data_IF_527912046590
#
_entry.id   IF_527912046590
#
_cell.length_a   1.000
_cell.length_b   1.000
_cell.length_c   1.000
_cell.angle_alpha   90.00
_cell.angle_beta   90.00
_cell.angle_gamma   90.00
#
_symmetry.space_group_name_H-M   'P 1'
#
loop_
_entity.id
_entity.type
_entity.pdbx_description
1 polymer ?
#
# COMPACT_ATOMS: atom_id res chain seq x y z
N UNK A 1 -10.01 30.96 -10.90
CA UNK A 1 -10.65 30.50 -10.54
C UNK A 1 -11.45 29.27 -10.59
N UNK A 2 -11.17 28.77 -11.53
CA UNK A 2 -11.14 27.13 -11.87
C UNK A 2 -10.90 26.59 -10.81
N UNK A 3 -9.78 26.28 -9.82
CA UNK A 3 -9.80 25.71 -8.86
C UNK A 3 -10.79 25.51 -8.08
N UNK A 4 -11.50 26.50 -7.52
CA UNK A 4 -12.60 26.69 -6.69
C UNK A 4 -13.75 26.01 -7.27
N UNK A 5 -13.93 26.18 -8.75
CA UNK A 5 -15.42 25.10 -9.08
C UNK A 5 -15.08 23.86 -9.46
N UNK A 6 -13.88 23.78 -9.82
CA UNK A 6 -13.57 21.88 -9.58
C UNK A 6 -14.19 20.86 -8.95
N UNK A 7 -13.78 21.65 -7.44
CA UNK A 7 -14.69 20.90 -6.45
C UNK A 7 -16.21 20.43 -6.59
N UNK A 8 -16.99 21.84 -7.00
CA UNK A 8 -18.10 21.49 -7.62
C UNK A 8 -18.69 20.56 -8.93
N UNK A 9 -17.70 20.37 -9.75
CA UNK A 9 -17.77 19.78 -11.22
C UNK A 9 -17.19 18.73 -10.78
N UNK A 10 -16.32 18.01 -9.98
CA UNK A 10 -16.08 16.75 -9.16
C UNK A 10 -16.41 16.27 -7.94
N UNK A 11 -17.39 16.31 -7.51
CA UNK A 11 -18.26 16.37 -6.24
C UNK A 11 -17.38 14.48 -5.33
N UNK A 12 -17.34 14.02 -6.36
CA UNK A 12 -16.94 12.48 -5.78
C UNK A 12 -15.28 12.33 -5.67
N UNK A 13 -14.52 12.96 -6.81
CA UNK A 13 -13.47 12.65 -6.83
C UNK A 13 -12.55 13.13 -5.66
N UNK A 14 -13.56 14.39 -5.31
CA UNK A 14 -13.13 15.69 -4.03
C UNK A 14 -13.00 14.53 -3.04
N UNK A 15 -14.21 14.27 -2.79
CA UNK A 15 -14.14 13.55 -1.55
C UNK A 15 -13.75 12.01 -0.88
N UNK A 16 -13.33 11.63 -2.78
CA UNK A 16 -12.43 10.49 -2.20
C UNK A 16 -10.77 10.98 -1.85
N UNK A 17 -10.19 12.00 -2.78
CA UNK A 17 -9.04 12.37 -2.39
C UNK A 17 -9.21 12.87 -0.83
N UNK A 18 -9.57 13.82 -0.55
CA UNK A 18 -9.82 14.54 1.21
C UNK A 18 -9.57 12.90 1.79
N UNK A 19 -10.66 12.11 1.67
CA UNK A 19 -10.77 11.00 2.75
C UNK A 19 -9.57 10.11 2.71
N UNK A 20 -8.61 10.01 2.09
CA UNK A 20 -7.76 9.14 1.35
C UNK A 20 -6.23 10.46 2.23
N UNK A 21 -6.68 11.39 1.96
CA UNK A 21 -5.26 12.40 2.51
C UNK A 21 -6.09 12.35 4.10
N UNK A 22 -6.85 12.66 4.93
CA UNK A 22 -7.52 12.33 6.16
C UNK A 22 -6.78 11.23 6.58
N UNK A 23 -7.23 10.36 6.20
CA UNK A 23 -6.85 8.94 6.64
C UNK A 23 -5.26 8.56 6.96
N UNK A 24 -4.62 8.99 5.63
CA UNK A 24 -2.83 9.03 6.00
C UNK A 24 -2.55 10.08 6.78
N UNK A 25 -3.25 11.17 7.17
CA UNK A 25 -2.65 12.36 8.34
C UNK A 25 -3.16 11.48 9.55
N UNK A 26 -4.31 10.86 9.70
CA UNK A 26 -5.00 10.02 10.67
C UNK A 26 -4.16 9.01 11.22
N UNK A 27 -3.36 8.16 10.14
CA UNK A 27 -2.63 6.97 10.11
C UNK A 27 -1.01 7.47 10.76
N UNK A 28 -0.66 8.79 10.39
CA UNK A 28 1.02 9.11 10.54
C UNK A 28 0.71 10.23 11.98
N UNK A 29 -0.06 10.41 12.26
CA UNK A 29 -0.38 11.20 13.37
C UNK A 29 -0.53 10.22 14.87
N UNK A 30 -1.07 9.17 14.40
CA UNK A 30 -1.31 7.56 15.55
C UNK A 30 -0.19 7.09 15.33
N UNK A 31 0.64 6.93 14.41
CA UNK A 31 1.90 6.34 14.41
C UNK A 31 3.08 7.05 15.45
N UNK A 32 2.94 8.53 14.83
CA UNK A 32 4.07 9.55 15.70
C UNK A 32 3.68 9.60 17.43
N UNK A 33 2.46 9.13 17.29
CA UNK A 33 1.92 9.26 19.25
C UNK A 33 1.85 7.78 19.74
N UNK A 34 2.12 6.82 19.01
CA UNK A 34 2.27 5.35 19.92
C UNK A 34 3.84 5.21 19.78
N UNK A 35 4.66 5.62 20.54
CA UNK A 35 5.64 6.03 20.87
C UNK A 35 5.97 4.59 22.13
N UNK A 36 5.21 4.15 23.01
CA UNK A 36 5.78 2.69 23.64
C UNK A 36 4.99 1.37 23.01
N UNK A 37 5.71 0.34 23.05
CA UNK A 37 5.11 -0.74 23.17
C UNK A 37 3.99 -1.24 21.52
N UNK A 38 4.63 -1.82 20.50
CA UNK A 38 4.39 -2.96 20.05
C UNK A 38 3.26 -3.48 19.68
N UNK A 39 2.21 -3.21 18.88
CA UNK A 39 0.49 -3.29 19.69
C UNK A 39 0.69 -4.85 19.81
N UNK A 40 -0.27 -5.57 20.57
CA UNK A 40 -0.37 -7.11 20.90
C UNK A 40 -0.61 -7.80 19.09
N UNK A 41 -1.22 -7.19 18.39
CA UNK A 41 -1.74 -7.33 16.92
C UNK A 41 -0.50 -7.73 16.38
N UNK A 42 0.25 -6.67 16.03
CA UNK A 42 1.70 -6.64 15.60
C UNK A 42 2.61 -7.92 16.12
N UNK A 43 2.43 -7.91 17.51
CA UNK A 43 3.49 -9.23 17.67
C UNK A 43 2.66 -10.33 17.27
N UNK A 44 1.58 -10.93 16.97
CA UNK A 44 1.48 -12.18 16.60
C UNK A 44 1.25 -12.21 14.93
N UNK A 45 1.35 -11.08 14.59
CA UNK A 45 1.69 -10.68 12.97
C UNK A 45 3.52 -11.08 12.60
N UNK A 46 4.35 -10.56 13.17
CA UNK A 46 5.58 -10.63 13.41
C UNK A 46 6.19 -11.96 14.37
N UNK A 47 4.90 -12.52 14.57
CA UNK A 47 5.49 -13.96 15.56
C UNK A 47 6.18 -15.33 14.56
N UNK A 48 6.07 -16.20 15.03
CA UNK A 48 6.65 -17.90 14.32
C UNK A 48 6.27 -17.81 13.11
N UNK A 49 4.96 -17.41 13.47
CA UNK A 49 3.95 -17.75 11.76
C UNK A 49 3.90 -16.42 10.55
N UNK A 50 5.47 -15.38 11.15
CA UNK A 50 5.32 -14.43 9.65
C UNK A 50 5.86 -14.78 8.91
N UNK A 51 6.44 -16.32 8.53
CA UNK A 51 7.09 -16.64 7.01
C UNK A 51 5.57 -16.87 5.91
N UNK A 52 4.45 -17.60 6.82
CA UNK A 52 3.51 -18.23 6.14
C UNK A 52 2.31 -16.93 5.55
N UNK A 53 2.68 -15.58 6.67
CA UNK A 53 1.83 -14.48 6.47
C UNK A 53 2.21 -14.28 5.15
N UNK A 54 3.66 -13.39 5.25
CA UNK A 54 4.45 -12.76 4.27
C UNK A 54 4.62 -13.46 3.63
N UNK A 55 4.70 -14.97 3.11
CA UNK A 55 4.50 -16.09 1.79
C UNK A 55 3.35 -16.08 1.20
N UNK A 56 2.58 -16.03 1.85
CA UNK A 56 1.18 -15.74 1.48
C UNK A 56 0.01 -14.47 0.53
N UNK A 57 1.12 -13.18 1.51
CA UNK A 57 0.91 -11.86 0.77
C UNK A 57 1.96 -11.69 -0.36
N UNK A 58 2.80 -12.49 -0.32
CA UNK A 58 3.83 -12.52 -1.74
C UNK A 58 2.93 -13.02 -3.13
N UNK A 59 2.71 -14.61 -2.31
CA UNK A 59 1.94 -15.46 -3.50
C UNK A 59 0.81 -14.39 -4.69
N UNK A 60 -0.23 -13.42 -3.38
CA UNK A 60 -1.15 -12.75 -3.85
C UNK A 60 -0.32 -11.37 -4.62
N UNK A 61 0.01 -10.81 -4.59
CA UNK A 61 0.85 -9.73 -4.69
C UNK A 61 1.41 -10.15 -6.05
N UNK A 62 2.27 -11.32 -6.48
CA UNK A 62 2.59 -11.95 -7.30
C UNK A 62 1.68 -11.92 -8.54
N UNK A 63 0.13 -12.79 -8.25
CA UNK A 63 -0.78 -12.98 -8.83
C UNK A 63 -1.60 -11.84 -9.37
N UNK A 64 -1.68 -10.86 -8.08
CA UNK A 64 -2.34 -9.88 -8.96
C UNK A 64 -1.95 -8.45 -9.86
N UNK A 65 -0.24 -8.38 -9.35
CA UNK A 65 0.58 -7.73 -9.88
C UNK A 65 1.07 -8.20 -11.39
N UNK A 66 1.56 -9.58 -10.96
CA UNK A 66 2.09 -10.04 -12.26
C UNK A 66 1.35 -10.46 -13.24
N UNK A 67 0.06 -11.00 -12.86
CA UNK A 67 -1.02 -11.32 -14.06
C UNK A 67 -1.82 -9.97 -14.27
N UNK A 68 -2.18 -9.41 -13.08
CA UNK A 68 -3.28 -8.05 -13.63
C UNK A 68 -2.49 -6.73 -14.23
N UNK A 69 -0.77 -6.53 -14.27
CA UNK A 69 -0.13 -5.51 -15.02
C UNK A 69 -0.25 -5.95 -16.49
N UNK A 70 0.03 -6.93 -16.75
CA UNK A 70 -0.46 -7.59 -17.97
C UNK A 70 -1.39 -7.48 -18.95
N UNK A 71 -2.69 -7.30 -18.14
CA UNK A 71 -3.88 -6.50 -18.76
C UNK A 71 -3.91 -4.92 -19.00
N UNK A 72 -3.30 -3.90 -18.64
CA UNK A 72 -3.28 -3.03 -18.63
C UNK A 72 -1.90 -2.55 -19.80
N UNK A 73 -2.62 -1.13 -20.66
CA UNK A 73 -1.56 -0.82 -21.41
C UNK A 73 -0.68 -0.42 -21.31
N UNK A 74 0.47 -1.10 -21.90
CA UNK A 74 1.97 -0.51 -21.68
C UNK A 74 2.52 0.72 -22.14
N UNK A 75 1.31 2.10 -22.41
CA UNK A 75 1.85 3.11 -22.45
C UNK A 75 2.65 3.72 -21.46
N UNK A 76 3.66 4.28 -21.62
CA UNK A 76 5.04 4.78 -20.89
C UNK A 76 4.52 5.38 -19.79
N UNK A 77 5.71 5.73 -18.65
CA UNK A 77 5.59 6.22 -17.54
C UNK A 77 4.99 7.57 -17.37
N UNK A 78 4.55 8.21 -18.05
CA UNK A 78 3.34 9.69 -18.11
C UNK A 78 2.08 9.28 -18.76
N UNK A 79 1.56 7.66 -18.29
CA UNK A 79 0.53 7.58 -18.29
C UNK A 79 -0.27 7.40 -17.07
N UNK A 80 -1.35 7.14 -16.69
CA UNK A 80 -2.65 7.32 -15.54
C UNK A 80 -1.91 5.46 -15.22
N UNK A 81 -1.07 4.87 -15.56
CA UNK A 81 -1.42 3.58 -15.45
C UNK A 81 0.32 3.32 -14.88
N UNK A 82 1.58 4.29 -15.05
CA UNK A 82 2.45 4.40 -14.31
C UNK A 82 2.56 4.33 -13.04
N UNK A 83 1.70 4.88 -12.29
CA UNK A 83 0.96 4.98 -11.18
C UNK A 83 0.85 3.60 -10.06
N UNK A 84 0.40 2.74 -11.22
CA UNK A 84 -0.12 1.59 -10.60
C UNK A 84 1.23 0.80 -10.56
N UNK A 85 2.20 0.83 -11.93
CA UNK A 85 3.55 -0.07 -11.39
C UNK A 85 4.25 0.46 -10.67
N UNK A 86 4.27 2.26 -10.11
CA UNK A 86 5.35 2.03 -9.00
C UNK A 86 4.64 1.48 -7.59
N UNK A 87 3.46 1.90 -7.63
CA UNK A 87 2.33 1.07 -6.32
C UNK A 87 2.81 -0.99 -6.12
N UNK A 88 3.14 -1.02 -7.68
CA UNK A 88 3.14 -2.69 -7.55
C UNK A 88 4.63 -2.88 -7.15
N UNK A 89 5.80 -1.91 -7.55
CA UNK A 89 6.82 -2.11 -7.34
C UNK A 89 7.24 -2.09 -5.83
N UNK A 90 6.93 -0.96 -4.83
CA UNK A 90 6.83 -0.47 -3.76
C UNK A 90 6.25 -1.81 -3.14
N UNK A 91 5.19 -1.94 -3.00
CA UNK A 91 4.67 -2.80 -2.05
C UNK A 91 5.15 -4.55 -2.64
N UNK A 92 5.77 -4.90 -3.24
CA UNK A 92 6.16 -6.00 -3.84
C UNK A 92 7.59 -5.92 -2.88
N UNK A 93 8.38 -4.66 -2.57
CA UNK A 93 9.49 -5.02 -2.03
C UNK A 93 9.29 -4.86 -1.01
N UNK A 94 8.20 -4.49 -0.25
CA UNK A 94 8.29 -4.71 1.16
C UNK A 94 7.84 -5.89 1.86
N UNK A 95 6.78 -6.31 0.64
CA UNK A 95 6.23 -7.95 0.73
C UNK A 95 7.28 -8.71 0.99
N UNK A 96 8.43 -8.76 -0.25
CA UNK A 96 10.27 -9.58 0.07
C UNK A 96 10.71 -9.47 0.93
N UNK A 97 10.73 -7.92 1.70
CA UNK A 97 11.65 -7.44 2.50
C UNK A 97 11.14 -7.72 3.92
N UNK A 98 9.98 -8.19 4.00
CA UNK A 98 9.39 -8.43 5.28
C UNK A 98 9.06 -10.36 5.28
N UNK A 99 8.92 -11.03 3.91
CA UNK A 99 9.41 -12.54 4.29
C UNK A 99 10.63 -12.62 4.46
N UNK A 100 11.72 -12.14 4.12
CA UNK A 100 13.13 -12.45 4.01
C UNK A 100 13.54 -12.21 5.75
N UNK A 101 12.81 -11.12 6.23
CA UNK A 101 13.07 -10.80 7.59
C UNK A 101 12.56 -11.65 8.32
N UNK A 102 11.20 -12.77 8.12
CA UNK A 102 10.26 -13.71 8.89
C UNK A 102 10.95 -14.76 8.77
N UNK A 103 12.30 -15.21 7.52
CA UNK A 103 12.61 -16.44 7.76
C UNK A 103 13.81 -16.23 8.24
N UNK A 104 15.07 -15.15 8.19
CA UNK A 104 16.17 -15.19 8.78
C UNK A 104 15.89 -15.44 10.35
N UNK A 105 14.68 -15.06 10.72
CA UNK A 105 14.61 -14.39 12.67
C UNK A 105 13.93 -15.95 13.20
N UNK A 106 14.60 -16.89 12.43
CA UNK A 106 14.20 -18.48 12.90
C UNK A 106 15.69 -18.82 12.94
#
# INVERSE_FOLDING_TARGET
MELFTLAFTHPVELGASVTIVALMIFIMVRSALSADGGASWTRRITGPNGKFLFGALFVAWAVIFGVGLQLVPHEGANSPYGGIGLIAMFTGFFVMMGFLWSVIGE
#
